data_IF_180050316168
#
_entry.id   IF_180050316168
#
_cell.length_a   1.000
_cell.length_b   1.000
_cell.length_c   1.000
_cell.angle_alpha   90.00
_cell.angle_beta   90.00
_cell.angle_gamma   90.00
#
_symmetry.space_group_name_H-M   'P 1'
#
loop_
_entity.id
_entity.type
_entity.pdbx_description
1 polymer ?
#
# COMPACT_ATOMS: atom_id res chain seq x y z
N UNK A 1 -26.86 24.77 -8.60
CA UNK A 1 -27.41 23.75 -7.60
C UNK A 1 -26.91 22.71 -8.40
N UNK A 2 -26.07 21.95 -7.74
CA UNK A 2 -25.53 20.74 -7.99
C UNK A 2 -26.18 19.58 -7.95
N UNK A 3 -27.13 18.48 -9.15
CA UNK A 3 -27.75 17.35 -8.12
C UNK A 3 -27.02 16.25 -7.40
N UNK A 4 -25.79 16.59 -7.39
CA UNK A 4 -24.95 15.75 -6.76
C UNK A 4 -24.91 16.89 -5.12
N UNK A 5 -24.51 18.04 -5.16
CA UNK A 5 -24.48 18.77 -3.67
C UNK A 5 -26.03 18.53 -2.90
N UNK A 6 -27.15 18.56 -3.83
CA UNK A 6 -28.54 18.55 -3.28
C UNK A 6 -28.46 17.07 -2.67
N UNK A 7 -27.82 15.63 -3.54
CA UNK A 7 -28.41 14.45 -3.01
C UNK A 7 -27.36 14.96 -1.63
N UNK A 8 -25.94 14.87 -1.63
CA UNK A 8 -25.11 15.29 -0.31
C UNK A 8 -25.35 15.81 0.66
N UNK A 9 -26.17 16.97 0.33
CA UNK A 9 -26.78 17.83 1.64
C UNK A 9 -28.00 17.77 1.85
N UNK A 10 -28.91 16.95 1.03
CA UNK A 10 -29.97 16.72 2.15
C UNK A 10 -30.46 14.69 2.51
N UNK A 11 -29.47 13.81 1.88
CA UNK A 11 -29.72 12.59 1.92
C UNK A 11 -28.28 11.80 2.99
N UNK A 12 -27.81 13.16 3.85
CA UNK A 12 -26.77 12.78 4.18
C UNK A 12 -27.17 11.47 5.92
N UNK A 13 -28.58 11.74 5.70
CA UNK A 13 -29.14 10.81 7.07
C UNK A 13 -29.17 9.93 6.37
N UNK A 14 -29.99 9.15 4.83
CA UNK A 14 -30.09 8.24 4.43
C UNK A 14 -29.14 6.56 4.97
N UNK A 15 -29.43 5.46 4.98
CA UNK A 15 -28.67 4.52 5.35
C UNK A 15 -28.12 3.97 4.04
N UNK A 16 -26.59 3.72 4.26
CA UNK A 16 -25.84 3.77 3.07
C UNK A 16 -25.84 2.25 1.73
N UNK A 17 -26.75 1.42 2.41
CA UNK A 17 -27.50 0.44 1.29
C UNK A 17 -28.52 1.13 0.32
N UNK A 18 -29.57 2.43 0.83
CA UNK A 18 -30.19 2.90 -0.22
C UNK A 18 -29.58 3.92 -1.10
N UNK A 19 -28.69 4.73 -0.24
CA UNK A 19 -27.30 5.64 -0.91
C UNK A 19 -27.36 4.98 -1.90
N UNK A 20 -26.46 3.78 -1.95
CA UNK A 20 -25.65 3.06 -2.84
C UNK A 20 -26.60 2.38 -4.08
N UNK A 21 -27.94 2.45 -3.63
CA UNK A 21 -29.03 1.61 -4.72
C UNK A 21 -29.38 2.89 -5.58
N UNK A 22 -29.52 4.34 -4.48
CA UNK A 22 -30.12 5.22 -5.57
C UNK A 22 -28.75 5.95 -6.62
N UNK A 23 -27.76 6.00 -5.92
CA UNK A 23 -26.65 6.35 -6.94
C UNK A 23 -26.26 5.31 -7.96
N UNK A 24 -26.98 4.04 -7.33
CA UNK A 24 -26.30 3.31 -9.00
C UNK A 24 -27.45 3.23 -10.06
N UNK A 25 -28.97 3.84 -9.47
CA UNK A 25 -29.92 4.00 -10.47
C UNK A 25 -29.65 5.37 -11.11
N UNK A 26 -29.12 6.29 -10.76
CA UNK A 26 -28.54 7.40 -10.93
C UNK A 26 -27.57 7.31 -12.23
N UNK A 27 -26.34 6.64 -12.14
CA UNK A 27 -25.66 6.36 -13.11
C UNK A 27 -26.32 5.69 -14.33
N UNK A 28 -27.52 5.03 -14.31
CA UNK A 28 -28.49 4.70 -15.62
C UNK A 28 -29.13 5.87 -16.65
N UNK A 29 -28.85 7.11 -15.60
CA UNK A 29 -29.45 8.37 -16.59
C UNK A 29 -28.53 8.53 -17.42
N UNK A 30 -28.60 8.30 -18.91
CA UNK A 30 -27.78 9.00 -20.28
C UNK A 30 -26.93 10.09 -19.57
N UNK A 31 -27.86 11.08 -19.26
CA UNK A 31 -27.08 12.54 -18.92
C UNK A 31 -26.30 12.40 -17.74
N UNK A 32 -26.68 11.63 -16.57
CA UNK A 32 -25.71 11.83 -15.67
C UNK A 32 -24.10 10.84 -16.32
N UNK A 33 -24.77 9.31 -16.52
CA UNK A 33 -23.66 8.72 -17.25
C UNK A 33 -22.64 9.65 -18.44
N UNK A 34 -23.24 10.18 -19.51
CA UNK A 34 -22.19 11.18 -20.30
C UNK A 34 -21.27 12.18 -19.57
N UNK A 35 -22.24 12.53 -18.34
CA UNK A 35 -21.39 13.73 -18.17
C UNK A 35 -20.31 13.29 -16.93
N UNK A 36 -20.18 11.60 -16.24
CA UNK A 36 -19.39 11.08 -15.50
C UNK A 36 -18.77 10.61 -16.50
N UNK A 37 -18.69 9.97 -18.05
CA UNK A 37 -17.92 9.87 -18.66
C UNK A 37 -17.16 11.30 -19.60
N UNK A 38 -17.99 12.03 -19.37
CA UNK A 38 -16.93 13.45 -19.70
C UNK A 38 -16.43 14.10 -18.38
N UNK A 39 -16.38 13.78 -17.28
CA UNK A 39 -15.41 14.32 -16.03
C UNK A 39 -14.14 13.18 -16.01
N UNK A 40 -14.58 11.63 -16.26
CA UNK A 40 -13.67 10.55 -16.69
C UNK A 40 -12.32 10.79 -17.90
N UNK A 41 -12.86 11.28 -19.08
CA UNK A 41 -12.57 11.58 -20.14
C UNK A 41 -11.52 12.03 -20.10
N UNK A 42 -11.99 13.87 -18.90
CA UNK A 42 -11.38 14.53 -18.50
C UNK A 42 -10.03 14.38 -17.82
N UNK A 43 -10.40 13.84 -16.82
CA UNK A 43 -9.04 13.39 -15.64
C UNK A 43 -8.36 12.12 -16.34
N UNK A 44 -8.52 11.16 -17.46
CA UNK A 44 -8.11 10.21 -17.96
C UNK A 44 -6.95 10.98 -19.10
N UNK A 45 -7.46 11.76 -19.74
CA UNK A 45 -7.16 12.43 -21.17
C UNK A 45 -5.68 13.36 -20.24
N UNK A 46 -5.51 13.76 -19.49
CA UNK A 46 -4.79 14.61 -18.91
C UNK A 46 -3.64 13.02 -18.07
N UNK A 47 -4.44 12.13 -17.57
CA UNK A 47 -3.27 11.55 -16.90
C UNK A 47 -2.52 10.26 -18.32
N UNK A 48 -2.95 10.32 -19.00
CA UNK A 48 -2.46 9.24 -20.40
C UNK A 48 -0.80 9.60 -20.61
N UNK A 49 -0.85 11.16 -20.67
CA UNK A 49 0.82 11.91 -20.48
C UNK A 49 1.21 11.34 -19.95
N UNK A 50 0.92 11.21 -18.44
CA UNK A 50 2.14 10.99 -17.18
C UNK A 50 2.08 9.39 -17.00
N UNK A 51 0.97 8.93 -17.81
CA UNK A 51 1.08 7.37 -17.09
C UNK A 51 1.83 6.59 -18.82
N UNK A 52 1.88 7.17 -19.94
CA UNK A 52 2.54 6.38 -21.01
C UNK A 52 3.15 7.54 -21.12
N UNK A 53 4.49 7.99 -20.70
CA UNK A 53 5.13 9.04 -21.79
C UNK A 53 6.23 8.86 -22.57
N UNK A 54 6.33 7.36 -23.04
CA UNK A 54 7.30 6.27 -23.70
C UNK A 54 6.65 5.94 -24.52
N UNK A 55 5.31 6.01 -25.17
CA UNK A 55 4.47 5.24 -26.42
C UNK A 55 5.50 5.60 -27.15
N UNK A 56 5.81 7.41 -27.21
CA UNK A 56 6.68 7.59 -28.96
C UNK A 56 7.50 7.12 -28.91
N UNK A 57 8.50 6.87 -27.69
CA UNK A 57 9.78 6.31 -27.85
C UNK A 57 10.35 4.81 -27.63
N UNK A 58 9.63 4.69 -27.03
CA UNK A 58 9.88 2.23 -26.79
C UNK A 58 8.66 2.03 -27.45
N UNK A 59 8.82 0.82 -27.98
CA UNK A 59 8.30 -0.37 -28.61
C UNK A 59 7.10 -0.39 -27.71
N UNK A 60 5.79 -0.38 -27.82
CA UNK A 60 4.80 -1.59 -27.49
C UNK A 60 4.77 -2.97 -27.28
N UNK A 61 5.06 -4.05 -26.16
CA UNK A 61 4.68 -5.27 -26.65
C UNK A 61 4.62 -5.49 -26.03
N UNK A 62 3.00 -6.06 -26.74
CA UNK A 62 1.50 -6.52 -26.54
C UNK A 62 1.48 -7.93 -26.65
N UNK A 63 2.71 -8.75 -26.87
CA UNK A 63 2.89 -9.98 -26.88
C UNK A 63 4.45 -10.31 -26.72
N UNK A 64 4.99 -11.98 -26.32
CA UNK A 64 6.27 -11.88 -26.69
C UNK A 64 6.74 -11.83 -27.88
N UNK A 65 7.88 -11.33 -28.32
CA UNK A 65 8.66 -11.39 -29.21
C UNK A 65 8.99 -12.93 -29.93
N UNK A 66 8.60 -12.90 -31.32
CA UNK A 66 9.10 -14.53 -31.68
C UNK A 66 10.29 -14.84 -31.63
N UNK A 67 11.38 -13.79 -31.36
CA UNK A 67 12.89 -14.14 -31.18
C UNK A 67 13.38 -12.86 -29.74
N UNK A 68 14.33 -14.22 -29.06
CA UNK A 68 14.19 -12.78 -28.20
C UNK A 68 15.27 -11.69 -28.39
N UNK A 69 14.82 -10.54 -27.80
CA UNK A 69 15.63 -9.34 -28.17
C UNK A 69 17.17 -9.25 -27.42
N UNK A 70 18.03 -8.48 -28.61
CA UNK A 70 19.20 -8.01 -27.91
C UNK A 70 19.35 -7.75 -26.64
N UNK A 71 20.21 -8.35 -25.66
CA UNK A 71 20.15 -7.82 -24.49
C UNK A 71 20.76 -6.82 -24.05
N UNK A 72 21.52 -6.29 -25.00
CA UNK A 72 21.98 -4.60 -25.02
C UNK A 72 21.21 -3.71 -25.32
N UNK A 73 20.13 -3.74 -26.45
CA UNK A 73 18.75 -3.00 -26.41
C UNK A 73 18.00 -3.00 -25.30
N UNK A 74 17.61 -3.69 -24.93
CA UNK A 74 17.20 -4.34 -23.81
C UNK A 74 17.52 -3.18 -22.63
N UNK A 75 18.67 -3.13 -22.22
CA UNK A 75 19.88 -2.36 -21.07
C UNK A 75 19.79 -1.05 -21.66
N UNK A 76 19.71 -0.92 -23.17
CA UNK A 76 19.72 0.83 -23.54
C UNK A 76 18.27 1.64 -23.28
N UNK A 77 17.45 0.50 -23.42
CA UNK A 77 16.16 1.24 -23.39
C UNK A 77 16.05 1.43 -21.89
N UNK A 78 16.14 0.59 -21.06
CA UNK A 78 15.95 0.71 -19.47
C UNK A 78 16.96 1.51 -19.01
N UNK A 79 17.78 2.12 -19.47
CA UNK A 79 18.62 2.83 -19.23
C UNK A 79 17.90 4.54 -19.65
N UNK A 80 17.29 4.16 -20.38
CA UNK A 80 16.81 5.68 -21.47
C UNK A 80 15.88 6.21 -20.02
N UNK A 81 14.68 5.01 -19.87
CA UNK A 81 13.91 5.46 -19.03
C UNK A 81 14.32 6.15 -17.60
N UNK A 82 15.11 4.89 -16.86
CA UNK A 82 16.04 5.50 -15.65
C UNK A 82 16.24 7.14 -16.01
N UNK A 83 17.14 7.23 -16.64
CA UNK A 83 17.85 8.66 -17.29
C UNK A 83 16.75 9.73 -17.11
N UNK A 84 15.19 9.17 -17.84
CA UNK A 84 14.10 10.42 -17.51
C UNK A 84 13.50 10.41 -16.21
N UNK A 85 13.39 9.42 -15.53
CA UNK A 85 12.61 9.28 -14.10
C UNK A 85 13.85 9.98 -13.54
N UNK A 86 15.05 9.46 -13.30
CA UNK A 86 15.46 10.11 -12.14
C UNK A 86 15.65 11.27 -11.33
N UNK A 87 16.30 12.29 -12.44
CA UNK A 87 15.59 13.70 -11.70
C UNK A 87 14.55 14.52 -10.85
N UNK A 88 13.06 14.09 -11.07
CA UNK A 88 12.86 14.05 -10.20
C UNK A 88 12.36 13.72 -9.16
N UNK A 89 13.10 12.81 -8.50
CA UNK A 89 13.30 12.15 -7.44
C UNK A 89 14.78 12.40 -6.55
N UNK A 90 15.93 12.66 -7.63
CA UNK A 90 17.71 13.20 -7.13
C UNK A 90 17.21 14.29 -6.74
N UNK A 91 16.76 15.37 -7.54
CA UNK A 91 16.80 16.78 -7.32
C UNK A 91 15.40 17.25 -6.37
N UNK A 92 15.05 16.27 -5.78
CA UNK A 92 14.00 16.79 -4.03
C UNK A 92 12.90 16.90 -4.83
N UNK A 93 12.29 16.55 -5.63
CA UNK A 93 11.06 17.20 -6.17
C UNK A 93 9.46 16.19 -5.90
N UNK A 94 10.12 15.36 -5.33
CA UNK A 94 9.12 14.03 -5.25
C UNK A 94 8.73 14.07 -3.11
N UNK A 95 7.70 13.93 -2.89
CA UNK A 95 8.04 13.93 -1.66
C UNK A 95 7.67 12.41 -0.99
N UNK A 96 8.19 12.17 -0.19
CA UNK A 96 8.55 10.30 0.12
C UNK A 96 9.09 9.68 -1.21
N UNK A 97 8.51 8.76 -1.86
CA UNK A 97 8.97 7.66 -2.52
C UNK A 97 10.93 7.10 -3.05
N UNK A 98 11.68 8.35 -2.70
CA UNK A 98 12.89 7.46 -2.37
C UNK A 98 13.00 8.32 -1.29
N UNK A 99 13.91 7.42 -0.16
CA UNK A 99 14.08 7.70 1.27
C UNK A 99 15.54 8.19 1.47
N UNK A 100 16.50 7.96 0.16
CA UNK A 100 17.97 7.86 0.89
C UNK A 100 18.49 8.78 -0.16
N UNK A 101 18.23 8.17 -1.50
CA UNK A 101 19.25 8.68 -3.12
C UNK A 101 20.55 9.06 -3.74
N UNK A 102 21.69 8.80 -2.14
CA UNK A 102 22.74 9.17 -2.87
C UNK A 102 23.29 7.98 -3.79
N UNK A 103 23.74 8.35 -4.80
CA UNK A 103 24.43 7.46 -5.72
C UNK A 103 25.38 6.02 -5.23
N UNK A 104 26.12 6.36 -4.29
CA UNK A 104 27.47 5.33 -3.78
C UNK A 104 26.55 4.23 -3.12
N UNK A 105 26.06 4.99 -2.05
CA UNK A 105 24.53 3.96 -1.11
C UNK A 105 23.60 2.86 -2.11
N UNK A 106 23.15 3.51 -3.37
CA UNK A 106 22.08 2.64 -4.57
C UNK A 106 23.39 1.83 -4.83
N UNK A 107 24.66 2.34 -5.66
CA UNK A 107 25.46 1.44 -6.19
C UNK A 107 25.97 -0.08 -5.05
N UNK A 108 26.44 0.16 -3.88
CA UNK A 108 26.31 -0.16 -2.56
C UNK A 108 25.20 -1.92 -2.81
N UNK A 109 24.10 -1.61 -2.68
CA UNK A 109 22.73 -2.24 -2.74
C UNK A 109 22.57 -2.69 -3.98
N UNK A 110 22.71 -2.27 -4.93
CA UNK A 110 22.97 -2.94 -6.36
C UNK A 110 23.95 -4.17 -6.15
N UNK A 111 25.10 -4.09 -5.84
CA UNK A 111 25.86 -5.16 -5.82
C UNK A 111 25.79 -6.21 -4.87
N UNK A 112 24.62 -5.70 -3.06
CA UNK A 112 24.05 -6.87 -2.57
C UNK A 112 23.26 -7.56 -3.34
N UNK A 113 21.99 -6.80 -4.13
CA UNK A 113 21.35 -7.18 -4.93
C UNK A 113 22.15 -8.89 -5.71
N UNK A 114 22.85 -8.26 -6.67
CA UNK A 114 23.64 -8.82 -7.31
C UNK A 114 23.76 -10.38 -7.41
N UNK A 115 24.66 -10.50 -5.75
CA UNK A 115 25.31 -11.21 -5.11
C UNK A 115 23.92 -12.46 -4.67
N UNK A 116 22.94 -11.51 -4.61
CA UNK A 116 21.86 -12.52 -3.93
C UNK A 116 20.23 -12.54 -5.04
N UNK A 117 20.71 -12.46 -6.02
CA UNK A 117 19.69 -12.62 -7.23
C UNK A 117 18.91 -13.30 -7.42
N UNK A 118 19.45 -14.76 -7.09
CA UNK A 118 18.83 -16.24 -7.00
C UNK A 118 18.54 -16.95 -5.47
N UNK A 119 18.53 -15.96 -4.55
CA UNK A 119 17.92 -16.29 -3.12
C UNK A 119 16.29 -15.91 -3.18
N UNK A 120 16.08 -17.51 -2.35
CA UNK A 120 14.57 -17.70 -1.81
C UNK A 120 14.42 -18.22 -0.82
N UNK A 121 14.06 -17.56 -0.08
CA UNK A 121 13.97 -17.74 1.08
C UNK A 121 13.12 -18.99 1.79
N UNK A 122 12.15 -19.10 0.79
CA UNK A 122 11.51 -20.61 0.81
C UNK A 122 12.31 -22.10 1.06
N UNK A 123 13.41 -21.69 0.75
CA UNK A 123 14.70 -23.19 0.34
C UNK A 123 15.47 -22.50 1.24
N UNK A 124 15.26 -22.22 3.15
CA UNK A 124 16.56 -22.05 3.87
C UNK A 124 17.55 -23.11 4.07
N UNK A 125 17.40 -23.85 3.36
CA UNK A 125 18.81 -25.20 3.05
C UNK A 125 19.67 -24.89 2.83
N UNK A 126 18.95 -24.62 1.01
CA UNK A 126 20.09 -24.24 0.15
C UNK A 126 20.39 -22.47 0.09
N UNK A 127 19.31 -21.27 0.73
CA UNK A 127 20.05 -19.85 1.14
C UNK A 127 19.99 -19.67 2.50
N UNK A 128 20.90 -20.77 3.63
CA UNK A 128 21.18 -20.28 4.94
C UNK A 128 21.22 -18.69 4.77
N UNK A 129 21.97 -18.11 4.21
CA UNK A 129 22.05 -16.73 4.34
C UNK A 129 20.90 -15.59 4.69
N UNK A 130 20.39 -15.90 4.05
CA UNK A 130 18.60 -15.43 3.92
C UNK A 130 18.17 -15.83 5.11
N UNK A 131 18.32 -16.45 5.49
CA UNK A 131 17.42 -17.08 7.24
C UNK A 131 18.74 -15.93 7.95
N UNK A 132 19.48 -16.46 8.52
CA UNK A 132 20.37 -15.47 8.61
C UNK A 132 20.33 -13.48 8.91
N UNK A 133 19.93 -13.24 7.75
CA UNK A 133 19.93 -11.70 7.40
C UNK A 133 18.44 -11.04 8.04
N UNK A 134 17.60 -12.19 7.54
CA UNK A 134 16.18 -11.95 7.93
C UNK A 134 16.39 -11.97 9.72
N UNK A 135 16.83 -12.97 10.58
CA UNK A 135 16.48 -12.77 11.46
C UNK A 135 17.39 -11.55 12.34
N UNK A 136 18.46 -11.38 11.72
CA UNK A 136 19.43 -10.25 11.96
C UNK A 136 18.47 -8.99 12.08
N UNK A 137 17.86 -8.80 10.78
CA UNK A 137 16.80 -7.45 10.65
C UNK A 137 15.85 -7.96 11.88
N UNK A 138 15.07 -8.50 12.12
CA UNK A 138 14.37 -8.62 13.13
C UNK A 138 14.54 -8.48 14.35
N UNK A 139 16.19 -8.97 14.85
CA UNK A 139 16.63 -8.74 16.27
C UNK A 139 17.10 -7.44 16.39
N UNK A 140 17.81 -6.88 15.49
CA UNK A 140 18.36 -5.24 15.43
C UNK A 140 17.03 -4.26 15.15
N UNK A 141 16.28 -4.64 14.59
CA UNK A 141 14.54 -3.75 14.73
C UNK A 141 14.17 -3.79 16.19
N UNK A 142 14.04 -4.83 16.47
CA UNK A 142 12.86 -5.16 17.96
C UNK A 142 14.16 -4.37 18.98
N UNK A 143 15.76 -4.91 19.01
CA UNK A 143 16.59 -4.06 20.03
C UNK A 143 16.05 -2.16 19.69
N UNK A 144 16.31 -1.73 18.65
CA UNK A 144 15.95 -0.66 18.25
C UNK A 144 14.40 0.20 18.94
N UNK A 145 13.59 -0.80 18.73
CA UNK A 145 12.36 -0.50 19.01
C UNK A 145 11.79 -0.95 20.64
N UNK A 146 12.98 -0.88 21.36
CA UNK A 146 12.74 -1.03 22.86
C UNK A 146 12.83 -2.54 23.62
N UNK A 147 13.16 -3.18 23.04
CA UNK A 147 13.21 -4.85 23.13
C UNK A 147 14.11 -4.70 24.60
N UNK A 148 15.36 -4.03 24.79
CA UNK A 148 15.74 -4.17 26.43
C UNK A 148 14.94 -3.57 27.29
N UNK A 149 13.52 -3.25 27.72
CA UNK A 149 13.04 -2.75 28.33
C UNK A 149 11.68 -3.81 28.64
N UNK A 150 11.65 -4.64 27.82
CA UNK A 150 10.69 -5.88 28.50
C UNK A 150 11.28 -6.80 30.23
N UNK A 151 9.81 -6.68 30.50
CA UNK A 151 9.94 -7.76 32.02
C UNK A 151 10.34 -8.96 31.84
N UNK A 152 10.94 -9.69 32.73
CA UNK A 152 11.52 -10.83 32.76
C UNK A 152 10.61 -12.26 32.47
N UNK A 153 11.13 -12.96 31.11
CA UNK A 153 10.08 -13.85 31.09
C UNK A 153 8.77 -13.11 29.52
N UNK A 154 9.33 -11.76 29.54
CA UNK A 154 8.72 -11.17 28.13
C UNK A 154 9.76 -11.17 26.92
N UNK A 155 9.34 -11.61 25.31
CA UNK A 155 9.77 -11.73 23.83
C UNK A 155 8.99 -11.00 23.37
N UNK A 156 10.04 -10.29 22.63
CA UNK A 156 9.58 -9.24 21.30
C UNK A 156 10.26 -10.63 20.11
N UNK A 157 9.75 -10.76 19.11
CA UNK A 157 9.70 -11.57 17.53
C UNK A 157 8.72 -11.49 17.13
N UNK A 158 9.42 -11.52 15.73
CA UNK A 158 8.90 -10.45 14.46
C UNK A 158 9.30 -11.66 13.35
N UNK A 159 9.02 -10.90 12.33
CA UNK A 159 9.26 -11.95 10.64
C UNK A 159 9.48 -10.92 9.67
N UNK A 160 10.11 -10.72 8.80
CA UNK A 160 10.56 -9.45 7.78
C UNK A 160 9.32 -9.85 6.46
N UNK A 161 8.89 -8.69 5.94
CA UNK A 161 7.67 -8.83 5.12
C UNK A 161 7.35 -7.72 4.20
N UNK A 162 7.26 -7.83 2.90
CA UNK A 162 7.46 -7.02 1.60
C UNK A 162 7.01 -5.98 1.49
N UNK A 163 6.71 -5.36 2.46
CA UNK A 163 6.22 -4.09 2.92
C UNK A 163 5.13 -3.73 4.49
N UNK A 164 5.21 -2.28 4.53
CA UNK A 164 4.31 -1.76 5.62
C UNK A 164 2.78 -1.98 5.44
N UNK A 165 2.42 -2.61 4.55
CA UNK A 165 1.35 -2.98 4.15
C UNK A 165 0.72 -4.50 4.06
N UNK A 166 1.90 -5.25 4.17
CA UNK A 166 1.84 -6.67 4.61
C UNK A 166 1.58 -6.61 5.84
N UNK A 167 2.52 -6.17 6.70
CA UNK A 167 2.89 -6.01 8.24
C UNK A 167 1.55 -5.59 9.00
N UNK A 168 0.79 -4.50 8.37
CA UNK A 168 -0.37 -4.36 8.85
C UNK A 168 -1.85 -5.61 8.65
N UNK A 169 -1.88 -6.64 7.28
CA UNK A 169 -2.70 -7.58 6.85
C UNK A 169 -2.31 -8.64 8.24
N UNK A 170 -0.86 -8.81 8.33
CA UNK A 170 -0.44 -9.77 9.37
C UNK A 170 -1.02 -9.45 10.79
N UNK A 171 -0.54 -8.59 11.32
CA UNK A 171 -0.98 -8.05 12.38
C UNK A 171 -2.80 -8.03 12.26
N UNK A 172 -3.25 -7.56 11.67
CA UNK A 172 -5.01 -7.98 11.76
C UNK A 172 -5.36 -9.13 11.48
N UNK A 173 -4.58 -9.85 10.73
CA UNK A 173 -4.81 -11.19 10.66
C UNK A 173 -4.57 -12.19 12.34
N UNK A 174 -3.50 -11.96 12.38
CA UNK A 174 -3.10 -12.53 14.13
C UNK A 174 -3.56 -11.98 15.21
N UNK A 175 -4.25 -10.69 15.24
CA UNK A 175 -5.18 -10.35 16.17
C UNK A 175 -6.61 -11.17 16.10
N UNK A 176 -6.94 -11.11 14.96
CA UNK A 176 -8.33 -11.63 14.50
C UNK A 176 -8.34 -13.37 15.18
N UNK A 177 -7.36 -14.11 14.26
CA UNK A 177 -7.35 -15.23 14.70
C UNK A 177 -7.20 -15.90 16.33
N UNK A 178 -6.05 -14.66 17.10
CA UNK A 178 -5.68 -14.97 18.29
C UNK A 178 -7.43 -14.82 19.17
N UNK A 179 -8.44 -13.91 19.04
CA UNK A 179 -9.15 -13.56 19.55
C UNK A 179 -10.52 -14.61 19.62
N UNK A 180 -10.25 -14.99 18.05
CA UNK A 180 -11.46 -16.06 18.01
C UNK A 180 -10.83 -17.19 18.74
N UNK A 181 -9.36 -17.74 18.83
CA UNK A 181 -9.26 -18.82 19.08
C UNK A 181 -9.35 -18.67 20.93
N UNK A 182 -8.59 -17.82 21.48
CA UNK A 182 -8.24 -17.35 23.35
C UNK A 182 -10.34 -17.41 23.78
N UNK A 183 -10.67 -16.10 22.78
CA UNK A 183 -11.93 -15.46 23.40
C UNK A 183 -13.17 -15.78 22.86
N UNK A 184 -13.05 -16.89 21.52
CA UNK A 184 -14.60 -17.23 20.74
C UNK A 184 -15.18 -16.51 20.38
N UNK A 185 -14.49 -15.34 19.61
CA UNK A 185 -15.22 -14.08 19.05
C UNK A 185 -15.27 -14.56 17.58
N UNK A 186 -16.06 -14.55 16.94
CA UNK A 186 -16.84 -14.53 15.82
C UNK A 186 -17.04 -13.67 14.71
N UNK A 187 -17.38 -12.37 15.54
CA UNK A 187 -17.32 -11.30 14.92
C UNK A 187 -16.39 -9.67 15.31
N UNK A 188 -15.19 -10.29 14.63
CA UNK A 188 -13.91 -9.57 15.53
C UNK A 188 -14.37 -8.19 15.08
N UNK A 189 -14.02 -7.06 16.13
CA UNK A 189 -14.04 -5.27 15.56
C UNK A 189 -12.33 -5.37 15.94
N UNK A 190 -12.21 -4.03 15.01
CA UNK A 190 -10.83 -3.61 15.60
C UNK A 190 -10.61 -2.10 15.23
N UNK A 191 -10.74 -1.18 16.18
CA UNK A 191 -10.63 0.50 16.55
C UNK A 191 -9.59 0.66 16.32
N UNK A 192 -9.47 1.98 15.09
CA UNK A 192 -8.68 2.80 14.70
C UNK A 192 -9.02 4.12 14.14
N UNK A 193 -7.58 5.32 14.57
CA UNK A 193 -8.04 6.26 14.16
C UNK A 193 -8.29 6.53 12.55
N UNK A 194 -9.47 7.59 12.22
CA UNK A 194 -9.82 8.20 10.77
C UNK A 194 -8.40 8.68 10.06
N UNK A 195 -7.29 8.65 10.55
CA UNK A 195 -5.89 8.79 9.86
C UNK A 195 -4.97 8.16 9.58
N UNK A 196 -5.48 6.48 10.13
CA UNK A 196 -4.56 5.37 10.16
C UNK A 196 -4.75 4.65 8.45
N UNK A 197 -3.52 4.13 8.42
CA UNK A 197 -3.56 3.83 6.97
C UNK A 197 -4.86 3.04 6.19
N UNK A 198 -4.56 3.38 5.23
CA UNK A 198 -5.89 2.55 3.99
C UNK A 198 -5.56 0.92 4.35
N UNK A 199 -4.43 0.09 5.06
CA UNK A 199 -4.10 -0.87 4.68
C UNK A 199 -5.08 -1.58 5.80
N UNK A 200 -5.25 -1.05 6.89
CA UNK A 200 -6.27 -0.94 8.08
C UNK A 200 -8.08 -1.36 7.41
N UNK A 201 -8.45 -0.54 6.10
CA UNK A 201 -9.79 -0.60 5.52
C UNK A 201 -9.21 -1.93 4.56
N UNK A 202 -8.03 -2.13 4.02
CA UNK A 202 -7.99 -3.56 3.12
C UNK A 202 -8.16 -4.86 3.89
N UNK A 203 -7.54 -4.54 4.90
CA UNK A 203 -7.36 -5.78 5.98
C UNK A 203 -8.62 -6.04 6.28
N UNK A 204 -10.14 -5.26 6.79
CA UNK A 204 -10.95 -5.36 7.12
C UNK A 204 -12.38 -6.20 5.65
N UNK A 205 -11.52 -5.64 4.91
CA UNK A 205 -12.53 -6.20 3.46
C UNK A 205 -11.76 -7.95 3.71
N UNK A 206 -10.49 -7.88 3.69
CA UNK A 206 -10.23 -9.09 3.07
C UNK A 206 -10.49 -10.59 4.22
N UNK A 207 -10.28 -9.88 5.34
CA UNK A 207 -10.20 -10.78 6.88
C UNK A 207 -11.70 -10.95 7.40
N UNK A 208 -12.92 -9.99 7.15
CA UNK A 208 -14.25 -9.71 7.85
C UNK A 208 -13.69 -9.24 8.84
N UNK A 209 -13.17 -8.53 9.26
CA UNK A 209 -13.25 -7.45 10.48
C UNK A 209 -14.19 -6.46 10.43
N UNK A 210 -15.01 -6.05 11.30
CA UNK A 210 -15.50 -4.53 11.23
C UNK A 210 -14.61 -3.64 11.92
N UNK A 211 -14.20 -2.62 11.14
CA UNK A 211 -13.63 -1.66 11.19
C UNK A 211 -14.39 -0.03 12.28
N UNK A 212 -13.82 0.03 12.91
CA UNK A 212 -14.39 1.16 14.14
C UNK A 212 -13.46 2.04 13.94
N UNK A 213 -13.78 3.39 12.77
CA UNK A 213 -13.09 4.57 12.74
C UNK A 213 -13.37 5.65 14.02
N UNK A 214 -12.43 6.26 14.52
CA UNK A 214 -12.56 6.62 15.49
C UNK A 214 -11.85 8.54 15.05
N UNK A 215 -12.78 9.51 15.40
CA UNK A 215 -12.61 10.55 14.63
C UNK A 215 -11.29 11.30 15.94
N UNK A 216 -10.26 12.45 15.22
CA UNK A 216 -9.11 13.18 15.58
C UNK A 216 -9.45 14.60 16.21
N UNK A 217 -8.77 14.81 17.28
CA UNK A 217 -8.95 16.55 18.11
C UNK A 217 -8.28 17.13 17.00
N UNK A 218 -8.63 18.41 17.23
CA UNK A 218 -7.65 19.74 16.34
C UNK A 218 -6.26 19.62 16.56
N UNK A 219 -5.70 18.76 17.58
CA UNK A 219 -4.51 18.63 16.76
C UNK A 219 -4.26 17.08 15.93
N UNK A 220 -5.06 17.02 15.52
CA UNK A 220 -4.97 15.48 14.30
C UNK A 220 -4.82 14.40 14.80
N UNK A 221 -4.74 14.63 16.70
CA UNK A 221 -4.23 13.24 17.68
C UNK A 221 -6.12 12.57 17.69
N UNK A 222 -5.67 10.95 17.73
CA UNK A 222 -7.20 10.36 18.45
C UNK A 222 -7.25 10.78 19.57
N UNK A 223 -8.82 10.85 19.59
CA UNK A 223 -9.63 11.17 20.88
C UNK A 223 -9.82 9.72 21.85
N UNK A 224 -8.37 9.24 22.58
CA UNK A 224 -8.89 8.50 23.53
C UNK A 224 -9.81 8.10 24.33
N UNK A 225 -10.87 8.92 24.78
CA UNK A 225 -11.46 9.09 25.36
C UNK A 225 -13.18 8.30 24.86
N UNK A 226 -12.78 8.95 23.26
CA UNK A 226 -13.57 8.30 22.16
C UNK A 226 -13.37 6.68 22.07
N UNK A 227 -12.04 6.36 21.92
CA UNK A 227 -11.56 5.43 21.29
C UNK A 227 -12.36 4.22 22.86
N UNK A 228 -12.11 4.58 24.26
CA UNK A 228 -12.58 3.78 25.07
C UNK A 228 -14.39 3.94 24.93
N UNK A 229 -14.84 4.56 24.61
CA UNK A 229 -16.25 4.22 24.59
C UNK A 229 -16.54 3.10 23.11
N UNK A 230 -16.12 3.39 22.42
CA UNK A 230 -15.79 2.62 20.89
C UNK A 230 -15.90 0.96 21.35
#
# INVERSE_FOLDING_TARGET
MDLLEFVQTKLNWAPRPLLAFFEKRLKKIPAVSSRIEREYDRILGGLEDSLHPYGDTLPAYNHLPTAGLNRHEVLEAMRAVAAAETPCWQDGFASGAVYHGDPAHIDFLNQVYALHSQSNPLHADIFPSSAKFEAEIVAMTAAMLGADALRPGEEICGTVTSGGTEGILLAMKTYRDYARDRAGITHPEIAVPVTAHAAFDKASQYFNIKLVKIPVDENFRVDVRRLRKA
#
